data_IF_507640939039
#
_entry.id   IF_507640939039
#
_cell.length_a   1.000
_cell.length_b   1.000
_cell.length_c   1.000
_cell.angle_alpha   90.00
_cell.angle_beta   90.00
_cell.angle_gamma   90.00
#
_symmetry.space_group_name_H-M   'P 1'
#
loop_
_entity.id
_entity.type
_entity.pdbx_description
1 polymer ?
#
# COMPACT_ATOMS: atom_id res chain seq x y z
N UNK A 1 25.05 1.55 -24.77
CA UNK A 1 25.50 0.98 -23.68
C UNK A 1 25.55 2.68 -22.86
N UNK A 2 24.02 2.73 -22.27
CA UNK A 2 23.11 1.17 -21.39
C UNK A 2 21.52 2.49 -21.71
N UNK A 3 20.88 1.12 -21.66
CA UNK A 3 19.50 1.32 -22.01
C UNK A 3 19.15 1.55 -20.01
N UNK A 4 18.63 2.75 -20.09
CA UNK A 4 17.44 3.15 -18.91
C UNK A 4 16.11 2.16 -19.45
N UNK A 5 16.03 1.24 -18.74
CA UNK A 5 14.67 0.51 -18.95
C UNK A 5 12.90 1.00 -18.85
N UNK A 6 12.92 0.95 -19.63
CA UNK A 6 11.35 1.81 -20.38
C UNK A 6 10.71 0.98 -19.35
N UNK A 7 9.93 1.43 -18.23
CA UNK A 7 9.20 0.83 -17.39
C UNK A 7 8.22 1.77 -17.86
N UNK A 8 6.77 0.73 -18.44
CA UNK A 8 5.74 1.13 -18.96
C UNK A 8 4.69 1.80 -17.78
N UNK A 9 4.43 3.31 -17.47
CA UNK A 9 3.69 3.65 -16.90
C UNK A 9 2.01 2.81 -16.82
N UNK A 10 1.79 2.09 -15.77
CA UNK A 10 0.84 1.71 -15.95
C UNK A 10 -0.85 3.16 -15.88
N UNK A 11 -0.97 2.88 -17.44
CA UNK A 11 -2.29 3.97 -17.66
C UNK A 11 -3.16 3.72 -16.88
N UNK A 12 -3.19 4.75 -16.13
CA UNK A 12 -4.12 5.08 -15.01
C UNK A 12 -5.74 4.40 -15.55
N UNK A 13 -6.62 3.52 -15.22
CA UNK A 13 -8.00 3.03 -15.66
C UNK A 13 -8.55 4.21 -14.82
N UNK A 14 -9.38 5.15 -15.69
CA UNK A 14 -10.40 4.95 -15.03
C UNK A 14 -11.55 4.35 -14.39
N UNK A 15 -12.19 4.30 -13.42
CA UNK A 15 -12.91 3.42 -12.35
C UNK A 15 -13.22 1.90 -12.46
N UNK A 16 -12.52 1.30 -11.58
CA UNK A 16 -12.66 -0.29 -11.36
C UNK A 16 -13.83 -0.58 -11.24
N UNK A 17 -15.13 -0.14 -11.75
CA UNK A 17 -16.26 -0.86 -11.98
C UNK A 17 -16.29 -1.72 -12.95
N UNK A 18 -16.08 -2.91 -12.33
CA UNK A 18 -16.27 -4.37 -14.04
C UNK A 18 -15.04 -5.65 -13.35
N UNK A 19 -14.10 -4.88 -12.75
CA UNK A 19 -13.09 -6.52 -12.56
C UNK A 19 -12.95 -7.65 -11.14
N UNK A 20 -13.49 -8.88 -10.91
CA UNK A 20 -14.15 -9.36 -9.86
C UNK A 20 -12.54 -10.36 -9.89
N UNK A 21 -13.07 -10.88 -8.94
CA UNK A 21 -12.05 -12.68 -8.41
C UNK A 21 -12.08 -13.39 -9.61
N UNK A 22 -13.06 -14.00 -10.25
CA UNK A 22 -13.24 -14.67 -11.23
C UNK A 22 -12.47 -13.95 -12.30
N UNK A 23 -12.63 -12.55 -12.37
CA UNK A 23 -11.66 -12.54 -13.79
C UNK A 23 -10.16 -12.33 -13.30
N UNK A 24 -9.71 -11.89 -12.24
CA UNK A 24 -8.30 -12.20 -11.97
C UNK A 24 -8.07 -13.90 -11.81
N UNK A 25 -8.85 -15.17 -11.52
CA UNK A 25 -8.04 -16.06 -11.73
C UNK A 25 -7.78 -16.59 -13.21
N UNK A 26 -8.61 -16.03 -13.86
CA UNK A 26 -8.59 -16.25 -15.35
C UNK A 26 -7.54 -15.48 -15.77
N UNK A 27 -7.25 -14.02 -15.51
CA UNK A 27 -5.88 -13.66 -15.76
C UNK A 27 -5.05 -14.43 -15.36
N UNK A 28 -4.83 -14.75 -13.88
CA UNK A 28 -3.92 -15.39 -13.29
C UNK A 28 -3.28 -17.00 -14.20
N UNK A 29 -4.18 -17.57 -14.72
CA UNK A 29 -4.05 -18.78 -15.59
C UNK A 29 -3.39 -18.49 -16.58
N UNK A 30 -3.23 -17.16 -17.38
CA UNK A 30 -2.90 -16.72 -18.42
C UNK A 30 -1.42 -16.41 -18.24
N UNK A 31 -0.33 -16.32 -17.07
CA UNK A 31 0.82 -15.51 -16.29
C UNK A 31 1.92 -16.52 -16.61
N UNK A 32 2.67 -16.49 -17.55
CA UNK A 32 3.80 -17.97 -17.70
C UNK A 32 5.17 -17.16 -17.15
N UNK A 33 5.39 -16.56 -16.42
CA UNK A 33 6.37 -16.11 -16.04
C UNK A 33 6.95 -16.24 -14.90
N UNK A 34 6.44 -17.20 -14.18
CA UNK A 34 6.59 -17.71 -12.78
C UNK A 34 6.19 -18.84 -12.53
N UNK A 35 5.87 -19.91 -13.60
CA UNK A 35 5.67 -21.48 -13.21
C UNK A 35 4.34 -21.76 -12.77
N UNK A 36 4.25 -22.79 -12.95
CA UNK A 36 3.04 -23.70 -12.17
C UNK A 36 2.30 -23.26 -10.54
N UNK A 37 3.69 -23.54 -9.94
CA UNK A 37 3.56 -23.67 -8.72
C UNK A 37 3.14 -22.37 -8.00
N UNK A 38 3.53 -21.48 -8.72
CA UNK A 38 3.47 -19.79 -8.54
C UNK A 38 1.80 -19.18 -8.64
N UNK A 39 1.49 -19.70 -9.98
CA UNK A 39 0.10 -19.43 -10.19
C UNK A 39 -1.30 -20.64 -9.29
N UNK A 40 -0.84 -21.72 -9.32
CA UNK A 40 -1.44 -22.30 -8.34
C UNK A 40 -1.72 -21.65 -6.60
N UNK A 41 -0.63 -21.09 -6.37
CA UNK A 41 -0.51 -20.34 -4.67
C UNK A 41 -1.29 -19.30 -4.97
N UNK A 42 -1.35 -18.06 -6.47
CA UNK A 42 -1.61 -17.41 -6.38
C UNK A 42 -3.56 -17.06 -6.58
N UNK A 43 -4.37 -18.24 -7.36
CA UNK A 43 -5.45 -18.98 -7.37
C UNK A 43 -6.01 -19.43 -5.96
N UNK A 44 -5.35 -19.94 -5.21
CA UNK A 44 -5.35 -20.30 -3.95
C UNK A 44 -5.61 -19.47 -2.99
N UNK A 45 -4.63 -18.15 -2.76
CA UNK A 45 -5.22 -17.19 -2.21
C UNK A 45 -6.75 -16.27 -2.63
N UNK A 46 -6.99 -16.20 -4.09
CA UNK A 46 -8.60 -15.57 -4.50
C UNK A 46 -9.46 -16.67 -4.16
N UNK A 47 -9.36 -18.12 -3.80
CA UNK A 47 -10.51 -18.37 -3.40
C UNK A 47 -10.26 -19.06 -1.84
N UNK A 48 -9.37 -19.06 -1.56
CA UNK A 48 -9.48 -19.00 -0.09
C UNK A 48 -9.86 -17.67 0.31
N UNK A 49 -9.66 -16.65 -0.36
CA UNK A 49 -10.46 -15.09 -0.07
C UNK A 49 -11.71 -14.96 -0.02
N UNK A 50 -12.37 -15.40 -1.20
CA UNK A 50 -13.57 -16.22 -1.39
C UNK A 50 -14.42 -16.53 -0.36
N UNK A 51 -13.67 -17.61 -0.08
CA UNK A 51 -14.42 -18.35 1.13
C UNK A 51 -14.61 -17.90 2.66
N UNK A 52 -13.44 -17.12 2.67
CA UNK A 52 -13.98 -16.13 3.74
C UNK A 52 -14.51 -15.05 4.04
N UNK A 53 -14.87 -14.89 2.85
CA UNK A 53 -15.95 -13.59 2.57
C UNK A 53 -17.14 -14.29 2.51
N UNK A 54 -17.67 -15.19 2.60
CA UNK A 54 -18.51 -16.68 2.25
C UNK A 54 -19.00 -16.17 1.07
N UNK A 55 -18.51 -15.09 -0.10
CA UNK A 55 -19.01 -14.91 -1.43
C UNK A 55 -18.34 -15.58 -2.62
N UNK A 56 -19.53 -15.91 -3.69
CA UNK A 56 -18.44 -16.90 -5.00
C UNK A 56 -17.87 -15.16 -5.67
N UNK A 57 -16.64 -15.84 -6.00
CA UNK A 57 -15.75 -15.37 -6.67
C UNK A 57 -16.31 -14.32 -8.04
N UNK A 58 -16.98 -14.74 -8.79
CA UNK A 58 -17.78 -13.72 -9.96
C UNK A 58 -18.65 -12.33 -9.07
N UNK A 59 -19.05 -12.52 -7.97
CA UNK A 59 -19.37 -10.93 -6.85
C UNK A 59 -18.32 -10.57 -6.15
N UNK A 60 -17.61 -11.13 -6.17
CA UNK A 60 -16.49 -9.82 -5.06
C UNK A 60 -15.52 -9.40 -6.47
N UNK A 61 -15.65 -8.07 -6.04
CA UNK A 61 -14.59 -7.04 -6.89
C UNK A 61 -13.13 -7.19 -6.52
N UNK A 62 -12.47 -7.34 -7.47
CA UNK A 62 -10.78 -6.21 -7.03
C UNK A 62 -10.82 -4.90 -6.62
N UNK A 63 -11.49 -4.81 -5.88
CA UNK A 63 -10.95 -3.34 -5.33
C UNK A 63 -10.60 -3.20 -3.81
N UNK A 64 -9.69 -2.57 -3.35
CA UNK A 64 -8.99 -2.37 -2.53
C UNK A 64 -9.70 -2.38 -1.06
N UNK A 65 -10.97 -0.95 -1.36
CA UNK A 65 -11.14 -0.57 -0.50
C UNK A 65 -12.42 -1.45 0.09
N UNK A 66 -13.41 -2.05 -0.56
CA UNK A 66 -14.28 -2.85 -0.40
C UNK A 66 -13.23 -4.32 0.11
N UNK A 67 -12.93 -4.45 -0.42
CA UNK A 67 -11.72 -5.88 0.48
C UNK A 67 -10.99 -5.73 1.77
N UNK A 68 -10.61 -4.42 1.80
CA UNK A 68 -10.50 -3.58 3.55
C UNK A 68 -11.09 -3.64 4.44
N UNK A 69 -13.04 -3.13 3.94
CA UNK A 69 -13.62 -3.30 4.57
C UNK A 69 -14.55 -4.36 4.97
N UNK A 70 -14.23 -5.95 4.75
CA UNK A 70 -14.82 -6.61 4.65
C UNK A 70 -13.79 -7.87 5.08
N UNK A 71 -12.25 -8.05 4.59
CA UNK A 71 -11.60 -9.16 5.16
C UNK A 71 -11.02 -8.94 6.11
N UNK A 72 -10.82 -7.68 6.85
CA UNK A 72 -10.06 -7.05 8.13
C UNK A 72 -10.78 -7.01 9.32
N UNK A 73 -12.38 -7.62 9.03
CA UNK A 73 -12.98 -7.03 9.66
C UNK A 73 -13.47 -7.87 11.40
N UNK A 74 -13.39 -9.54 10.67
CA UNK A 74 -13.49 -10.36 11.65
C UNK A 74 -11.29 -11.00 11.73
N UNK A 75 -10.91 -11.41 12.82
CA UNK A 75 -9.21 -12.26 13.29
C UNK A 75 -9.81 -13.76 12.44
N UNK A 76 -8.80 -14.12 11.72
CA UNK A 76 -8.69 -15.28 11.08
C UNK A 76 -9.45 -16.00 12.13
N UNK A 77 -8.94 -16.21 12.90
CA UNK A 77 -9.43 -17.34 13.82
C UNK A 77 -11.02 -17.57 14.16
N UNK A 78 -11.87 -16.35 13.40
CA UNK A 78 -13.32 -16.50 13.10
C UNK A 78 -13.85 -17.11 11.66
N UNK A 79 -12.78 -16.86 11.19
CA UNK A 79 -12.96 -17.44 9.63
C UNK A 79 -12.51 -19.23 9.91
N UNK A 80 -11.49 -19.87 11.00
CA UNK A 80 -11.76 -21.25 11.66
C UNK A 80 -10.02 -21.42 10.80
N UNK A 81 -8.90 -20.30 10.27
CA UNK A 81 -7.67 -20.69 9.51
C UNK A 81 -6.74 -19.80 10.96
N UNK A 82 -5.52 -20.43 10.85
CA UNK A 82 -4.68 -20.18 11.22
C UNK A 82 -4.38 -18.24 11.05
N UNK A 83 -3.25 -17.31 11.59
CA UNK A 83 -2.85 -16.56 11.91
C UNK A 83 -1.82 -16.11 9.98
N UNK A 84 -0.85 -17.47 10.29
CA UNK A 84 -0.04 -17.46 9.50
C UNK A 84 -0.56 -17.64 8.12
N UNK A 85 -1.66 -18.32 8.05
CA UNK A 85 -2.20 -19.11 6.72
C UNK A 85 -3.33 -17.81 6.25
N UNK A 86 -3.71 -16.72 7.12
CA UNK A 86 -4.53 -15.79 6.90
C UNK A 86 -3.24 -14.75 5.96
N UNK A 87 -2.30 -14.31 6.66
CA UNK A 87 -1.16 -13.75 6.21
C UNK A 87 -0.44 -13.78 4.83
N UNK A 88 -0.58 -15.40 4.32
CA UNK A 88 -0.10 -15.88 3.29
C UNK A 88 -1.20 -15.53 2.41
N UNK A 89 -2.74 -15.59 2.40
CA UNK A 89 -3.69 -15.53 2.08
C UNK A 89 -3.82 -13.94 1.32
N UNK A 90 -3.25 -13.17 2.15
CA UNK A 90 -3.53 -11.49 2.08
C UNK A 90 -2.18 -11.25 1.19
N UNK A 91 -1.01 -11.91 1.41
CA UNK A 91 0.20 -11.40 0.30
C UNK A 91 0.00 -12.22 -0.85
N UNK A 92 -0.67 -13.52 -1.14
CA UNK A 92 -0.76 -14.28 -2.29
C UNK A 92 -1.61 -12.84 -3.42
N UNK A 93 -2.81 -12.46 -2.04
CA UNK A 93 -4.27 -10.96 -2.70
C UNK A 93 -3.08 -10.07 -3.39
N UNK A 94 -1.98 -9.61 -2.73
CA UNK A 94 -1.60 -8.29 -2.93
C UNK A 94 -0.40 -8.48 -4.11
N UNK A 95 0.06 -9.80 -4.31
CA UNK A 95 0.80 -9.90 -5.37
C UNK A 95 -0.16 -9.88 -7.03
N UNK A 96 -1.15 -11.06 -6.51
CA UNK A 96 -2.26 -10.57 -8.06
C UNK A 96 -2.80 -9.21 -8.01
N UNK A 97 -3.06 -8.43 -7.04
CA UNK A 97 -3.48 -7.34 -7.07
C UNK A 97 -2.63 -6.40 -7.41
N UNK A 98 -1.38 -6.51 -7.13
CA UNK A 98 -0.69 -5.48 -8.08
C UNK A 98 -0.06 -5.69 -9.31
N UNK A 99 -0.12 -6.95 -9.87
CA UNK A 99 0.06 -7.68 -11.29
C UNK A 99 -1.20 -7.08 -12.13
N UNK A 100 -2.31 -6.36 -11.14
CA UNK A 100 -3.46 -5.86 -11.90
C UNK A 100 -3.14 -4.72 -12.07
N UNK A 101 -2.24 -3.86 -11.62
CA UNK A 101 -1.98 -2.48 -11.29
C UNK A 101 -3.18 -1.99 -10.35
N UNK A 102 -3.82 -2.74 -9.53
CA UNK A 102 -4.88 -2.29 -8.42
C UNK A 102 -4.22 -2.12 -7.06
N UNK A 103 -2.92 -2.58 -6.76
CA UNK A 103 -2.12 -2.42 -5.66
C UNK A 103 -1.06 -1.77 -5.78
N UNK A 104 -0.75 -0.89 -4.68
CA UNK A 104 0.46 -0.05 -4.94
C UNK A 104 1.67 -1.32 -5.31
N UNK A 105 2.93 -0.89 -5.73
CA UNK A 105 4.20 -1.63 -6.11
C UNK A 105 4.88 -1.74 -5.31
N UNK A 106 5.53 -3.00 -4.37
CA UNK A 106 6.25 -3.35 -3.46
C UNK A 106 7.77 -3.14 -3.66
N UNK A 107 7.93 -1.45 -3.54
CA UNK A 107 9.08 -0.61 -3.96
C UNK A 107 9.96 -0.71 -2.88
N UNK A 108 10.76 -1.80 -2.56
CA UNK A 108 11.65 -1.97 -1.01
C UNK A 108 12.79 -0.98 -1.52
N UNK A 109 13.36 -0.36 -0.80
CA UNK A 109 14.60 0.42 -0.35
C UNK A 109 13.72 2.12 -0.84
N UNK A 110 15.63 2.35 -1.43
CA UNK A 110 15.18 4.06 -1.45
C UNK A 110 15.64 4.18 -3.49
N UNK A 111 15.63 3.43 -3.98
CA UNK A 111 15.73 3.71 -5.45
C UNK A 111 14.83 4.27 -5.89
N UNK A 112 15.32 5.67 -6.85
CA UNK A 112 14.75 6.74 -7.58
C UNK A 112 13.91 7.94 -6.63
N UNK A 113 14.20 7.62 -5.61
CA UNK A 113 13.71 8.82 -4.59
C UNK A 113 14.44 10.22 -5.23
N UNK A 114 14.23 10.87 -4.61
CA UNK A 114 14.72 12.68 -4.51
C UNK A 114 15.80 12.40 -4.51
N UNK A 115 17.03 13.78 -4.29
CA UNK A 115 18.22 13.82 -3.20
C UNK A 115 17.75 14.42 -2.19
N UNK A 116 16.69 15.41 -1.69
CA UNK A 116 16.29 16.08 -1.03
C UNK A 116 15.45 15.13 -0.03
N UNK A 117 14.56 13.80 -0.33
CA UNK A 117 14.03 12.89 0.22
C UNK A 117 15.04 11.99 1.10
N UNK A 118 16.02 11.52 -0.21
CA UNK A 118 17.55 10.68 0.80
C UNK A 118 17.79 11.33 1.80
N UNK A 119 18.22 12.28 1.97
CA UNK A 119 18.82 13.07 2.54
C UNK A 119 17.69 13.52 4.00
N UNK A 120 16.28 14.07 3.77
CA UNK A 120 15.37 13.77 4.97
C UNK A 120 15.38 12.45 5.42
N UNK A 121 15.75 10.93 5.02
CA UNK A 121 15.51 10.12 5.68
C UNK A 121 16.57 9.49 6.08
N UNK A 122 17.59 10.30 6.07
CA UNK A 122 18.80 9.54 6.47
C UNK A 122 18.60 10.36 8.21
N UNK A 123 17.86 10.94 8.69
CA UNK A 123 17.37 11.49 10.09
C UNK A 123 16.55 10.56 10.91
N UNK A 124 16.12 9.48 10.06
CA UNK A 124 15.26 8.33 10.57
C UNK A 124 16.32 7.16 11.30
N UNK A 125 15.96 7.41 12.55
CA UNK A 125 16.95 6.33 13.96
C UNK A 125 16.36 5.12 13.57
N UNK A 126 15.39 4.72 13.36
CA UNK A 126 15.42 3.48 13.46
C UNK A 126 14.36 3.11 11.93
N UNK A 127 14.92 1.69 11.49
CA UNK A 127 14.11 0.79 9.73
C UNK A 127 12.70 0.71 9.79
N UNK A 128 12.13 0.72 11.22
CA UNK A 128 10.91 0.50 10.91
C UNK A 128 10.16 2.13 10.45
N UNK A 129 10.78 3.07 11.26
CA UNK A 129 10.54 4.59 11.09
C UNK A 129 10.71 4.44 9.17
N UNK A 130 11.73 4.66 9.29
CA UNK A 130 12.26 4.56 7.73
C UNK A 130 11.33 3.75 6.62
N UNK A 131 11.24 2.33 7.07
CA UNK A 131 10.44 2.36 5.88
C UNK A 131 8.90 2.76 6.00
N UNK A 132 8.19 2.96 6.66
CA UNK A 132 6.92 3.93 6.81
C UNK A 132 6.85 4.97 5.67
N UNK A 133 8.01 6.20 6.44
CA UNK A 133 8.46 7.29 5.77
C UNK A 133 8.67 7.04 4.24
N UNK A 134 9.47 6.16 3.67
CA UNK A 134 9.53 5.92 2.28
C UNK A 134 8.53 5.84 1.02
N UNK A 135 7.87 5.11 1.91
CA UNK A 135 6.06 4.85 1.15
C UNK A 135 5.01 6.43 0.93
N UNK A 136 5.57 7.40 2.17
CA UNK A 136 5.21 8.62 2.38
C UNK A 136 6.00 9.67 1.24
N UNK A 137 7.27 9.69 1.69
CA UNK A 137 8.15 10.15 0.15
C UNK A 137 8.10 10.00 -0.82
N UNK A 138 8.01 9.09 -1.08
CA UNK A 138 7.26 8.24 -3.24
C UNK A 138 6.01 9.04 -3.18
N UNK A 139 5.39 8.99 -2.58
CA UNK A 139 3.77 9.68 -2.65
C UNK A 139 3.79 10.91 -2.83
N UNK A 140 5.02 11.76 -2.03
CA UNK A 140 5.22 13.42 -2.07
C UNK A 140 5.78 13.55 -3.48
N UNK A 141 7.32 12.84 -3.86
CA UNK A 141 8.06 12.68 -5.37
C UNK A 141 7.34 12.73 -6.34
N UNK A 142 6.14 11.43 -6.31
CA UNK A 142 5.41 11.66 -7.62
C UNK A 142 4.79 12.70 -7.73
N UNK A 143 4.51 13.32 -6.40
CA UNK A 143 3.85 15.12 -6.66
C UNK A 143 4.58 15.98 -7.20
N UNK A 144 5.53 15.79 -7.14
CA UNK A 144 7.15 16.80 -6.82
C UNK A 144 6.79 17.79 -5.95
N UNK A 145 6.31 17.69 -4.84
CA UNK A 145 6.93 17.55 -3.78
C UNK A 145 8.34 17.74 -2.73
N UNK A 146 8.65 18.47 -2.54
CA UNK A 146 9.92 18.35 -1.49
C UNK A 146 9.73 18.61 0.23
N UNK A 147 10.63 18.26 0.65
CA UNK A 147 10.25 18.23 2.52
C UNK A 147 9.84 19.31 2.32
N UNK A 148 10.40 20.16 2.62
CA UNK A 148 9.94 21.47 3.28
C UNK A 148 8.52 22.11 2.61
N UNK A 149 7.97 21.19 2.06
CA UNK A 149 6.22 21.58 1.34
C UNK A 149 4.96 20.51 1.48
N UNK A 150 5.49 19.71 2.50
CA UNK A 150 4.47 18.82 3.29
C UNK A 150 3.90 19.51 4.43
N UNK A 151 2.79 19.28 4.25
CA UNK A 151 1.78 19.50 5.42
C UNK A 151 0.75 18.57 5.98
N UNK A 152 -0.16 19.43 6.90
CA UNK A 152 -1.27 18.13 7.58
C UNK A 152 -2.12 17.66 5.87
N UNK A 153 -2.48 18.38 5.60
CA UNK A 153 -3.22 18.37 4.37
C UNK A 153 -2.36 17.12 3.30
N UNK A 154 -1.04 17.15 2.97
CA UNK A 154 -0.41 16.50 2.25
C UNK A 154 -0.45 14.92 2.88
N UNK A 155 -0.77 14.91 4.45
CA UNK A 155 -0.40 13.61 5.31
C UNK A 155 -2.14 12.92 5.10
N UNK A 156 -2.61 13.78 5.26
CA UNK A 156 -4.64 13.17 5.03
C UNK A 156 -4.42 12.64 3.64
N UNK A 157 -4.27 13.37 2.53
CA UNK A 157 -4.04 12.68 1.29
C UNK A 157 -3.46 11.58 0.96
N UNK A 158 -2.20 11.79 1.09
CA UNK A 158 -0.87 10.36 1.58
C UNK A 158 -2.42 8.80 1.96
N UNK A 159 -2.55 9.09 3.16
CA UNK A 159 -3.43 8.09 4.06
C UNK A 159 -4.67 7.42 3.04
N UNK A 160 -5.38 8.79 2.24
CA UNK A 160 -6.57 8.36 1.88
C UNK A 160 -6.05 7.48 0.57
N UNK A 161 -4.83 8.03 -0.13
CA UNK A 161 -4.46 7.15 -1.09
C UNK A 161 -4.18 5.99 -1.03
N UNK A 162 -3.08 5.65 0.48
CA UNK A 162 -2.80 4.46 0.97
C UNK A 162 -4.01 3.32 1.46
N UNK A 163 -5.18 3.96 1.95
CA UNK A 163 -6.43 3.54 1.93
C UNK A 163 -6.59 2.81 0.78
N UNK A 164 -6.64 3.40 -0.19
CA UNK A 164 -7.42 3.15 -1.74
C UNK A 164 -6.61 2.30 -2.31
N UNK A 165 -5.45 2.24 -1.99
CA UNK A 165 -4.63 1.07 -3.04
C UNK A 165 -3.88 0.56 -2.60
N UNK A 166 -3.38 0.32 -0.81
CA UNK A 166 -3.05 -1.05 -0.33
C UNK A 166 -4.18 -1.74 0.20
N UNK A 167 -3.99 -2.80 0.36
CA UNK A 167 -4.33 -3.81 0.95
C UNK A 167 -4.04 -4.40 2.98
N UNK A 168 -4.44 -3.98 3.57
CA UNK A 168 -3.83 -3.62 4.63
C UNK A 168 -4.94 -3.50 6.00
N UNK A 169 -4.67 -4.06 7.28
CA UNK A 169 -5.52 -3.63 8.69
C UNK A 169 -5.73 -2.56 8.73
N UNK A 170 -6.39 -1.49 8.24
CA UNK A 170 -6.85 0.02 8.76
C UNK A 170 -6.09 0.03 10.00
N UNK A 171 -5.15 1.07 10.10
CA UNK A 171 -4.62 1.30 11.62
C UNK A 171 -4.90 2.45 12.11
N UNK A 172 -6.04 3.28 13.01
CA UNK A 172 -5.79 4.43 13.16
C UNK A 172 -4.42 4.96 13.67
N UNK A 173 -3.22 3.83 13.76
CA UNK A 173 -2.31 4.63 14.66
C UNK A 173 -0.90 5.01 13.46
N UNK A 174 -1.75 4.29 12.02
CA UNK A 174 -0.18 4.56 10.85
C UNK A 174 -0.14 5.93 10.62
N UNK A 175 -1.12 6.61 10.51
CA UNK A 175 -0.61 8.20 9.91
C UNK A 175 -0.16 9.18 11.53
N UNK A 176 -0.66 8.62 12.86
CA UNK A 176 0.44 9.27 13.85
C UNK A 176 1.37 8.78 14.22
N UNK A 177 1.84 7.72 13.60
CA UNK A 177 3.48 6.72 13.53
C UNK A 177 4.59 7.74 12.84
N UNK A 178 3.78 7.76 11.27
CA UNK A 178 4.27 8.68 10.52
C UNK A 178 4.21 10.14 10.56
N UNK A 179 3.59 10.95 10.88
CA UNK A 179 3.32 12.48 11.56
C UNK A 179 4.44 12.26 13.03
N UNK A 180 4.55 11.28 13.95
CA UNK A 180 5.86 11.39 14.82
C UNK A 180 6.97 11.01 14.94
N UNK A 181 7.57 10.16 13.19
CA UNK A 181 8.77 9.92 12.81
C UNK A 181 9.25 11.12 11.90
N UNK A 182 7.80 11.48 11.12
CA UNK A 182 8.31 13.06 10.41
C UNK A 182 8.44 14.20 11.79
N UNK A 183 8.34 14.70 12.63
CA UNK A 183 8.62 15.40 14.05
C UNK A 183 9.69 15.32 14.35
N UNK A 184 9.77 14.17 14.62
CA UNK A 184 11.35 13.21 15.32
C UNK A 184 12.49 13.86 13.90
N UNK A 185 12.70 13.52 13.14
CA UNK A 185 13.33 14.29 11.87
C UNK A 185 14.13 15.12 11.81
N UNK A 186 12.25 16.29 12.07
CA UNK A 186 12.57 17.89 11.89
C UNK A 186 13.26 18.47 13.05
N UNK A 187 12.52 18.03 13.86
CA UNK A 187 13.32 18.64 15.38
C UNK A 187 15.50 18.22 15.82
N UNK A 188 15.60 16.75 15.07
CA UNK A 188 17.02 16.61 14.95
C UNK A 188 17.97 17.16 13.65
N UNK A 189 16.84 17.98 12.90
CA UNK A 189 17.45 18.57 11.82
C UNK A 189 17.11 20.21 11.72
N UNK A 190 18.40 20.97 11.92
CA UNK A 190 17.59 22.48 12.28
C UNK A 190 17.74 23.02 11.23
N UNK A 191 17.46 22.29 10.35
CA UNK A 191 17.48 23.31 8.67
C UNK A 191 16.44 22.88 7.77
N UNK A 192 14.84 22.19 8.71
CA UNK A 192 14.18 22.08 8.22
C UNK A 192 12.73 22.75 8.66
N UNK A 193 12.92 23.85 9.19
CA UNK A 193 12.16 24.80 10.15
C UNK A 193 10.79 25.02 10.07
N UNK A 194 10.07 24.76 8.67
CA UNK A 194 8.41 25.41 8.35
C UNK A 194 7.60 24.50 8.31
N UNK A 195 7.61 22.36 8.77
CA UNK A 195 7.07 21.96 8.43
C UNK A 195 6.53 20.67 9.57
N UNK A 196 5.69 21.44 10.44
CA UNK A 196 5.09 20.72 11.18
C UNK A 196 3.61 19.98 10.63
N UNK A 197 3.98 18.77 11.05
CA UNK A 197 2.91 17.79 10.61
C UNK A 197 2.25 17.29 12.29
N UNK A 198 1.04 18.07 12.01
CA UNK A 198 0.13 18.01 13.22
C UNK A 198 -0.29 16.14 13.79
N UNK A 199 -0.84 15.60 14.57
CA UNK A 199 -1.16 14.56 14.88
C UNK A 199 -2.65 14.46 14.09
N UNK A 200 -2.65 13.02 13.22
CA UNK A 200 -3.69 12.87 12.63
C UNK A 200 -5.60 12.76 13.43
N UNK A 201 -4.95 12.58 14.73
CA UNK A 201 -6.52 11.86 15.57
C UNK A 201 -7.52 13.73 15.53
N UNK A 202 -6.41 15.06 15.24
CA UNK A 202 -7.50 16.05 15.40
C UNK A 202 -8.34 16.25 13.52
N UNK A 203 -7.57 15.54 13.13
CA UNK A 203 -8.45 15.59 11.40
C UNK A 203 -9.63 14.35 11.48
N UNK A 204 -9.60 13.64 12.05
CA UNK A 204 -10.83 12.76 11.99
C UNK A 204 -11.95 12.75 13.07
N UNK A 205 -11.74 13.58 13.79
CA UNK A 205 -12.72 14.00 14.52
C UNK A 205 -13.74 15.24 14.51
N UNK A 206 -13.74 15.27 12.58
CA UNK A 206 -14.37 16.56 12.70
C UNK A 206 -15.33 16.21 11.08
N UNK A 207 -15.35 14.61 11.01
CA UNK A 207 -16.16 13.85 10.22
C UNK A 207 -17.14 13.00 11.00
#
# INVERSE_FOLDING_TARGET
MNAISDIPKPARLPGTAGLTFADAIVFVKQWDDRGEDIRRQRMSALHTAARILKLPPETIPCDVTWLNQRLFVQPAAAHGITHGRFQNVMAGLRDVLRRLGLHRPDLRGEAGLPEAWLRFLEGATAEAQRAGLRAFARFCAEKAMLPEQVTNATLAAYLEDDQRTRLSVASTRHGAHIARAWNRIRDNTPNLVHCLIQKVQEVWRAC
#
